data_IF_603018875982
#
_entry.id   IF_603018875982
#
_cell.length_a   1.000
_cell.length_b   1.000
_cell.length_c   1.000
_cell.angle_alpha   90.00
_cell.angle_beta   90.00
_cell.angle_gamma   90.00
#
_symmetry.space_group_name_H-M   'P 1'
#
loop_
_entity.id
_entity.type
_entity.pdbx_description
1 polymer ?
#
# COMPACT_ATOMS: atom_id res chain seq x y z
N UNK A 1 9.70 25.31 3.08
CA UNK A 1 8.37 25.32 3.02
C UNK A 1 7.62 24.62 2.96
N UNK A 2 6.74 23.57 3.96
CA UNK A 2 5.39 23.16 4.18
C UNK A 2 4.47 22.77 3.59
N UNK A 3 4.45 21.81 2.43
CA UNK A 3 3.26 21.30 1.64
C UNK A 3 2.37 20.95 2.60
N UNK A 4 1.32 22.63 3.34
CA UNK A 4 0.00 21.74 3.67
C UNK A 4 -0.92 21.42 2.40
N UNK A 5 -0.79 19.82 2.88
CA UNK A 5 -2.07 19.16 1.88
C UNK A 5 -3.57 19.69 2.02
N UNK A 6 -4.83 20.30 1.34
CA UNK A 6 -5.66 20.33 1.56
C UNK A 6 -6.19 19.30 1.76
N UNK A 7 -6.14 18.83 2.76
CA UNK A 7 -6.88 17.69 3.46
C UNK A 7 -8.62 17.76 3.08
N UNK A 8 -9.18 19.14 2.95
CA UNK A 8 -10.28 19.66 2.68
C UNK A 8 -10.98 19.36 1.29
N UNK A 9 -9.95 18.92 0.26
CA UNK A 9 -10.10 18.69 -0.76
C UNK A 9 -11.14 17.07 -1.32
N UNK A 10 -12.57 17.46 -0.84
CA UNK A 10 -13.56 16.75 -0.98
C UNK A 10 -14.17 16.49 -2.34
N UNK A 11 -13.22 16.61 -3.55
CA UNK A 11 -13.75 16.34 -4.83
C UNK A 11 -13.05 15.00 -5.74
N UNK A 12 -13.93 14.59 -6.70
CA UNK A 12 -12.92 13.35 -7.34
C UNK A 12 -11.81 13.71 -8.33
N UNK A 13 -10.58 13.11 -8.31
CA UNK A 13 -9.98 13.95 -9.54
C UNK A 13 -10.85 13.44 -10.55
N UNK A 14 -10.36 14.67 -11.95
CA UNK A 14 -10.48 14.22 -12.93
C UNK A 14 -10.70 13.18 -13.27
N UNK A 15 -9.22 12.42 -13.51
CA UNK A 15 -9.41 10.89 -13.84
C UNK A 15 -9.91 9.84 -13.69
N UNK A 16 -10.61 10.18 -12.08
CA UNK A 16 -11.15 9.50 -11.59
C UNK A 16 -12.47 9.65 -11.52
N UNK A 17 -13.24 11.05 -11.69
CA UNK A 17 -14.82 10.57 -12.43
C UNK A 17 -15.10 10.33 -13.55
N UNK A 18 -13.89 9.55 -14.75
CA UNK A 18 -13.88 8.93 -15.90
C UNK A 18 -14.16 7.99 -15.74
N UNK A 19 -13.91 7.65 -14.34
CA UNK A 19 -13.69 5.63 -14.54
C UNK A 19 -14.16 5.25 -13.30
N UNK A 20 -14.78 5.78 -12.15
CA UNK A 20 -15.01 5.04 -11.19
C UNK A 20 -16.62 5.92 -10.93
N UNK A 21 -17.66 5.05 -10.40
CA UNK A 21 -18.65 6.11 -9.89
C UNK A 21 -18.96 5.11 -8.40
N UNK A 22 -19.31 5.63 -7.31
CA UNK A 22 -19.82 4.94 -6.19
C UNK A 22 -21.20 4.84 -6.11
N UNK A 23 -21.87 3.74 -6.03
CA UNK A 23 -23.25 3.40 -5.75
C UNK A 23 -24.00 4.45 -4.63
N UNK A 24 -22.80 4.64 -3.64
CA UNK A 24 -23.39 5.29 -2.67
C UNK A 24 -22.41 6.81 -2.26
N UNK A 25 -22.84 7.69 -1.23
CA UNK A 25 -22.04 8.36 -1.35
C UNK A 25 -20.87 8.80 -0.42
N UNK A 26 -20.14 7.87 -0.77
CA UNK A 26 -18.66 7.79 0.11
C UNK A 26 -17.94 8.98 0.15
N UNK A 27 -16.89 9.00 1.40
CA UNK A 27 -15.87 10.28 0.75
C UNK A 27 -15.12 9.87 -0.08
N UNK A 28 -14.87 11.09 -1.22
CA UNK A 28 -14.00 11.29 -2.43
C UNK A 28 -12.63 10.52 -2.63
N UNK A 29 -11.89 10.57 -1.12
CA UNK A 29 -10.45 9.66 -0.68
C UNK A 29 -10.74 8.23 -1.11
N UNK A 30 -11.95 7.65 -1.11
CA UNK A 30 -11.89 6.20 -1.12
C UNK A 30 -11.75 5.91 -2.54
N UNK A 31 -12.27 6.67 -3.70
CA UNK A 31 -12.28 6.28 -5.00
C UNK A 31 -11.20 7.30 -5.59
N UNK A 32 -10.55 8.31 -4.82
CA UNK A 32 -9.09 8.86 -5.30
C UNK A 32 -7.98 7.93 -4.88
N UNK A 33 -8.17 7.33 -3.99
CA UNK A 33 -7.01 6.38 -4.02
C UNK A 33 -7.29 5.21 -5.05
N UNK A 34 -6.01 5.15 -5.55
CA UNK A 34 -5.85 3.63 -6.66
C UNK A 34 -4.60 3.73 -6.58
N UNK A 35 -4.06 2.55 -7.12
CA UNK A 35 -2.63 1.70 -7.01
C UNK A 35 -1.86 2.04 -8.71
N UNK A 36 -1.94 3.24 -8.68
CA UNK A 36 -0.94 3.71 -9.73
C UNK A 36 0.66 3.03 -9.93
N UNK A 37 1.61 2.93 -11.04
CA UNK A 37 2.37 1.75 -11.40
C UNK A 37 3.35 3.27 -11.50
N UNK A 38 3.25 4.86 -12.01
CA UNK A 38 4.25 4.94 -12.10
C UNK A 38 4.78 6.18 -11.21
N UNK A 39 5.60 6.17 -10.97
CA UNK A 39 6.37 7.09 -10.23
C UNK A 39 7.22 8.16 -10.86
N UNK A 40 7.41 9.78 -9.87
CA UNK A 40 8.49 10.69 -10.37
C UNK A 40 9.85 9.92 -9.60
N UNK A 41 10.47 10.61 -9.99
CA UNK A 41 11.99 10.19 -9.36
C UNK A 41 11.63 10.95 -7.88
N UNK A 42 11.33 12.59 -7.85
CA UNK A 42 10.82 13.09 -6.64
C UNK A 42 11.39 12.61 -5.85
N UNK A 43 12.05 12.42 -4.65
CA UNK A 43 12.62 12.09 -3.11
C UNK A 43 11.14 12.05 -2.14
N UNK A 44 10.96 11.11 -1.78
CA UNK A 44 9.92 11.22 -0.41
C UNK A 44 10.71 11.76 0.76
N UNK A 45 10.37 12.69 1.51
CA UNK A 45 11.16 13.17 2.56
C UNK A 45 10.95 12.37 3.87
N UNK A 46 11.72 12.10 4.36
CA UNK A 46 11.38 11.56 5.85
C UNK A 46 10.17 11.64 6.82
N UNK A 47 9.60 12.84 7.00
CA UNK A 47 8.72 13.91 7.60
C UNK A 47 7.34 12.95 6.99
N UNK A 48 7.37 13.10 5.57
CA UNK A 48 6.46 12.83 4.48
C UNK A 48 6.26 11.07 5.34
N UNK A 49 7.16 10.71 4.85
CA UNK A 49 7.24 8.53 4.76
C UNK A 49 6.51 8.40 6.55
N UNK A 50 7.28 9.37 7.17
CA UNK A 50 6.53 8.92 8.67
C UNK A 50 5.38 9.40 8.64
N UNK A 51 5.12 10.19 8.91
CA UNK A 51 3.49 10.72 8.29
C UNK A 51 2.51 9.56 7.84
N UNK A 52 3.34 9.05 6.80
CA UNK A 52 2.36 7.97 6.28
C UNK A 52 2.49 6.35 7.04
N UNK A 53 3.51 6.16 7.94
CA UNK A 53 3.76 5.30 8.76
C UNK A 53 3.16 5.54 10.11
N UNK A 54 2.60 6.73 10.55
CA UNK A 54 1.81 7.07 11.70
C UNK A 54 0.46 6.54 11.43
N UNK A 55 0.06 7.15 10.38
CA UNK A 55 -1.46 7.06 9.85
C UNK A 55 -1.34 5.21 10.59
N UNK A 56 -0.67 4.52 9.40
CA UNK A 56 -0.71 3.15 9.64
C UNK A 56 -0.97 2.89 11.14
N UNK A 57 -0.26 3.08 12.01
CA UNK A 57 0.19 2.93 13.34
C UNK A 57 -0.91 2.98 14.26
N UNK A 58 -1.66 3.94 13.57
CA UNK A 58 -3.08 4.44 14.65
C UNK A 58 -4.18 3.18 14.02
N UNK A 59 -4.05 2.09 13.19
CA UNK A 59 -5.14 1.11 13.15
C UNK A 59 -5.55 0.92 14.18
N UNK A 60 -6.33 -0.03 14.36
CA UNK A 60 -7.50 -0.91 15.37
C UNK A 60 -6.95 -2.32 14.94
N UNK A 61 -6.68 -2.38 16.25
CA UNK A 61 -6.36 -4.25 16.49
C UNK A 61 -6.59 -4.92 17.56
N UNK A 62 -7.16 -6.14 17.30
CA UNK A 62 -7.51 -6.73 18.73
C UNK A 62 -6.83 -6.77 19.78
N UNK A 63 -7.51 -6.87 20.74
CA UNK A 63 -6.59 -6.07 22.13
C UNK A 63 -5.20 -5.24 21.64
N UNK A 64 -5.60 -4.39 21.23
CA UNK A 64 -4.49 -3.35 20.94
C UNK A 64 -2.79 -3.86 20.99
N UNK A 65 -3.06 -5.08 19.78
CA UNK A 65 -1.36 -5.38 19.95
C UNK A 65 -0.66 -4.97 18.78
N UNK A 66 -1.50 -3.95 17.83
CA UNK A 66 -0.48 -3.51 16.51
C UNK A 66 0.59 -4.60 15.95
N UNK A 67 -0.04 -5.64 15.67
CA UNK A 67 1.20 -6.78 15.17
C UNK A 67 2.07 -6.54 14.05
N UNK A 68 1.50 -5.44 13.30
CA UNK A 68 2.36 -4.82 11.98
C UNK A 68 3.90 -4.60 12.35
N UNK A 69 4.52 -4.86 11.46
CA UNK A 69 5.90 -4.50 11.15
C UNK A 69 6.27 -3.27 9.95
N UNK A 70 7.12 -2.95 9.68
CA UNK A 70 7.26 -2.26 8.30
C UNK A 70 8.73 -2.03 7.97
N UNK A 71 9.04 -2.68 7.15
CA UNK A 71 10.82 -3.15 6.64
C UNK A 71 10.90 -1.86 5.64
N UNK A 72 11.27 -0.77 6.02
CA UNK A 72 11.10 0.67 4.99
C UNK A 72 12.81 0.64 3.63
N UNK A 73 12.67 0.87 2.76
CA UNK A 73 14.38 1.32 1.57
C UNK A 73 13.33 2.42 0.89
N UNK A 74 14.77 3.37 1.60
CA UNK A 74 14.68 4.80 0.70
C UNK A 74 15.64 5.02 0.84
N UNK A 75 17.15 4.11 0.50
CA UNK A 75 18.27 4.19 0.29
C UNK A 75 18.61 3.51 -1.06
N UNK A 76 19.21 3.72 -1.89
CA UNK A 76 19.76 2.58 -2.99
C UNK A 76 20.21 1.56 -2.89
N UNK A 77 20.91 1.08 -1.74
CA UNK A 77 21.32 -0.42 -1.20
C UNK A 77 20.14 -1.41 -0.73
N UNK A 78 19.60 -0.36 0.32
CA UNK A 78 17.89 -0.97 0.55
C UNK A 78 16.84 -0.94 -0.37
N UNK A 79 16.78 -0.51 -1.21
CA UNK A 79 16.12 -0.43 -2.60
C UNK A 79 16.50 -1.49 -3.05
N UNK A 80 17.96 -1.71 -3.61
CA UNK A 80 18.24 -2.83 -4.30
C UNK A 80 18.00 -3.98 -3.66
N UNK A 81 18.04 -4.28 -2.50
CA UNK A 81 18.22 -5.20 -1.18
C UNK A 81 16.67 -5.81 -1.46
N UNK A 82 15.56 -4.76 -1.56
CA UNK A 82 14.18 -5.26 -1.70
C UNK A 82 14.02 -5.73 -3.15
N UNK A 83 14.38 -5.12 -4.25
CA UNK A 83 14.44 -5.20 -5.23
C UNK A 83 14.73 -6.66 -5.73
N UNK A 84 15.51 -7.08 -4.88
CA UNK A 84 16.39 -8.87 -5.26
C UNK A 84 15.18 -9.71 -5.16
N UNK A 85 14.54 -9.49 -4.25
CA UNK A 85 13.12 -10.73 -4.14
C UNK A 85 11.46 -10.08 -4.89
N UNK A 86 12.03 -9.52 -5.76
CA UNK A 86 10.81 -9.13 -6.35
C UNK A 86 10.85 -9.61 -8.09
N UNK A 87 9.54 -10.14 -8.30
CA UNK A 87 8.88 -11.01 -9.38
C UNK A 87 9.75 -10.08 -10.57
N UNK A 88 10.18 -10.71 -11.74
CA UNK A 88 10.51 -9.37 -12.82
C UNK A 88 9.53 -8.43 -13.51
N UNK A 89 8.45 -8.89 -13.94
CA UNK A 89 6.97 -7.81 -14.26
C UNK A 89 6.79 -6.70 -13.22
N UNK A 90 6.53 -7.37 -11.40
CA UNK A 90 6.80 -5.52 -11.15
C UNK A 90 7.84 -5.12 -11.23
N UNK A 91 9.66 -5.08 -10.96
CA UNK A 91 10.99 -4.53 -11.26
C UNK A 91 10.87 -3.26 -12.60
N UNK A 92 9.77 -4.08 -12.96
CA UNK A 92 9.60 -2.75 -14.61
C UNK A 92 8.58 -1.68 -14.47
N UNK A 93 8.23 -1.64 -12.69
CA UNK A 93 7.47 -0.15 -12.51
C UNK A 93 7.89 0.03 -11.54
N UNK A 94 8.10 -0.83 -10.53
CA UNK A 94 8.58 -0.56 -8.92
C UNK A 94 9.67 0.05 -8.90
N UNK A 95 10.72 -0.38 -9.48
CA UNK A 95 12.51 0.14 -9.60
C UNK A 95 12.54 1.62 -9.72
N UNK A 96 11.56 2.07 -9.92
CA UNK A 96 11.15 3.70 -10.19
C UNK A 96 10.65 4.02 -8.68
N UNK A 97 10.35 3.42 -7.71
CA UNK A 97 9.24 3.86 -6.84
C UNK A 97 10.91 4.27 -6.03
N UNK A 98 10.72 5.61 -5.18
CA UNK A 98 11.37 6.00 -4.19
C UNK A 98 11.97 5.50 -3.01
N UNK A 99 10.60 4.57 -2.43
CA UNK A 99 10.62 4.22 -1.58
C UNK A 99 9.64 2.46 -1.37
N UNK A 100 10.27 1.27 -1.18
CA UNK A 100 9.49 0.36 -0.93
C UNK A 100 9.46 0.06 0.39
N UNK A 101 8.06 -0.63 0.52
CA UNK A 101 8.22 -1.00 2.30
C UNK A 101 7.61 -2.25 2.31
N UNK A 102 8.57 -3.65 2.91
CA UNK A 102 7.91 -4.86 3.03
C UNK A 102 6.89 -4.26 4.36
N UNK A 103 6.05 -4.88 4.48
CA UNK A 103 4.71 -4.65 5.58
C UNK A 103 4.35 -6.82 6.03
N UNK A 104 4.71 -6.66 7.22
CA UNK A 104 4.42 -7.88 8.03
C UNK A 104 3.93 -7.78 9.11
N UNK A 105 4.02 -8.77 9.84
CA UNK A 105 3.17 -8.87 11.18
C UNK A 105 3.80 -10.41 12.03
N UNK A 106 4.07 -9.82 13.24
CA UNK A 106 3.80 -10.96 13.91
C UNK A 106 2.60 -11.80 14.43
N UNK A 107 3.16 -13.22 13.99
CA UNK A 107 1.93 -14.29 14.20
C UNK A 107 1.69 -15.09 15.86
N UNK A 108 2.51 -14.49 16.67
CA UNK A 108 2.72 -14.73 18.17
C UNK A 108 2.09 -13.36 18.96
N UNK A 109 1.84 -13.24 20.03
CA UNK A 109 1.79 -12.85 21.61
C UNK A 109 2.67 -12.72 22.01
N UNK A 110 3.01 -11.34 22.94
CA UNK A 110 4.55 -11.31 23.62
C UNK A 110 4.31 -12.74 24.61
N UNK A 111 3.24 -13.45 25.10
CA UNK A 111 3.41 -14.43 26.13
C UNK A 111 3.34 -15.92 25.17
N UNK A 112 4.04 -15.50 23.76
CA UNK A 112 4.21 -16.77 22.79
C UNK A 112 2.53 -17.67 22.45
N UNK A 113 1.84 -16.82 22.69
CA UNK A 113 0.37 -17.53 22.22
C UNK A 113 -0.24 -17.21 20.59
N UNK A 114 -0.67 -17.77 19.84
CA UNK A 114 -1.24 -17.31 18.20
C UNK A 114 -1.84 -15.96 18.33
N UNK A 115 -1.52 -15.21 17.59
CA UNK A 115 -2.35 -14.16 17.42
C UNK A 115 -3.57 -13.98 15.73
N UNK A 116 -4.00 -15.18 15.89
CA UNK A 116 -4.71 -15.56 14.84
C UNK A 116 -5.30 -14.62 13.53
N UNK A 117 -5.17 -13.73 14.00
CA UNK A 117 -6.13 -12.08 12.85
C UNK A 117 -4.54 -11.28 12.72
N UNK A 118 -3.74 -11.38 13.33
CA UNK A 118 -2.77 -10.32 13.00
C UNK A 118 -2.64 -10.37 11.27
N UNK A 119 -2.68 -10.49 10.23
CA UNK A 119 -2.95 -10.34 8.65
C UNK A 119 -4.20 -9.69 8.66
N UNK A 120 -5.34 -9.71 9.54
CA UNK A 120 -5.97 -8.92 9.10
C UNK A 120 -6.08 -7.34 9.80
N UNK A 121 -6.23 -6.95 11.28
CA UNK A 121 -5.20 -5.99 11.72
C UNK A 121 -4.11 -5.46 10.82
N UNK A 122 -3.26 -6.29 10.29
CA UNK A 122 -2.18 -5.62 9.47
C UNK A 122 -2.67 -5.27 8.06
N UNK A 123 -4.12 -5.86 7.67
CA UNK A 123 -4.60 -5.11 6.60
C UNK A 123 -5.36 -3.84 6.87
N UNK A 124 -5.71 -3.84 8.00
CA UNK A 124 -6.17 -2.06 8.64
C UNK A 124 -5.36 -1.27 8.22
N UNK A 125 -3.67 -1.54 9.23
CA UNK A 125 -2.68 -0.49 8.97
C UNK A 125 -2.45 0.13 7.38
N UNK A 126 -2.19 -1.62 6.36
CA UNK A 126 -2.07 -0.74 4.78
C UNK A 126 -3.24 -0.04 4.02
N UNK A 127 -4.36 -0.14 5.02
CA UNK A 127 -5.47 1.05 4.17
C UNK A 127 -5.19 2.34 4.57
N UNK A 128 -4.47 2.31 6.43
CA UNK A 128 -4.54 3.87 6.33
C UNK A 128 -3.45 4.11 6.16
N UNK A 129 -2.51 3.59 6.08
CA UNK A 129 -1.13 3.22 5.13
C UNK A 129 -1.26 4.48 3.62
N UNK A 130 -2.37 3.79 3.16
CA UNK A 130 -2.53 3.83 1.26
C UNK A 130 -3.61 5.31 1.42
N UNK A 131 -4.18 5.43 2.27
CA UNK A 131 -5.27 6.75 2.35
C UNK A 131 -4.10 7.55 3.13
N UNK A 132 -3.93 7.66 4.08
CA UNK A 132 -2.73 9.20 4.25
C UNK A 132 -1.96 9.04 3.26
N UNK A 133 -1.14 8.37 2.65
CA UNK A 133 -0.22 8.24 1.17
C UNK A 133 -1.46 9.47 0.52
N UNK A 134 -2.02 9.05 0.06
CA UNK A 134 -3.25 9.69 -1.09
C UNK A 134 -4.02 11.28 -0.68
N UNK A 135 -3.39 11.37 0.75
CA UNK A 135 -4.06 12.81 1.04
C UNK A 135 -3.05 13.69 0.89
N UNK A 136 -1.47 12.98 1.02
CA UNK A 136 -0.03 13.66 0.99
C UNK A 136 -0.14 14.50 -0.46
N UNK A 137 -0.80 13.19 -2.06
CA UNK A 137 -0.48 13.25 -3.12
C UNK A 137 0.34 12.43 -3.30
N UNK A 138 0.54 11.68 -2.39
CA UNK A 138 1.36 10.21 -2.86
C UNK A 138 0.44 8.79 -3.73
N UNK A 139 1.17 8.34 -4.45
CA UNK A 139 0.78 6.63 -5.32
C UNK A 139 1.32 6.13 -4.02
N UNK A 140 0.52 4.50 -3.79
CA UNK A 140 0.52 3.44 -3.07
C UNK A 140 -0.17 2.67 -4.18
N UNK A 141 1.11 1.23 -4.03
CA UNK A 141 0.80 -0.24 -5.05
C UNK A 141 1.36 -1.21 -4.04
N UNK A 142 0.57 -1.86 -3.25
CA UNK A 142 1.07 -3.42 -2.27
C UNK A 142 1.25 -4.39 -3.83
N UNK A 143 2.39 -5.50 -3.02
CA UNK A 143 2.47 -6.26 -4.06
C UNK A 143 2.54 -7.66 -3.40
N UNK A 144 1.59 -8.51 -3.80
CA UNK A 144 1.39 -10.09 -3.10
C UNK A 144 2.61 -11.42 -3.65
N UNK A 145 2.82 -10.78 -4.91
CA UNK A 145 4.01 -11.62 -5.57
C UNK A 145 5.45 -11.03 -5.84
N UNK A 146 5.50 -11.58 -5.08
CA UNK A 146 7.55 -11.51 -4.48
C UNK A 146 7.63 -12.93 -4.03
N UNK A 147 9.13 -13.19 -4.19
CA UNK A 147 9.63 -14.30 -3.37
C UNK A 147 9.93 -14.11 -1.70
N UNK A 148 8.87 -14.52 -0.76
CA UNK A 148 9.03 -14.76 0.40
C UNK A 148 10.12 -15.39 1.15
N UNK A 149 10.47 -16.39 0.31
CA UNK A 149 11.51 -16.92 0.97
C UNK A 149 12.73 -16.96 0.74
N UNK A 150 13.10 -15.89 0.07
CA UNK A 150 14.38 -15.47 -0.63
C UNK A 150 14.26 -13.50 0.03
N UNK A 151 12.88 -13.16 0.27
CA UNK A 151 12.57 -11.74 1.59
C UNK A 151 13.05 -12.36 2.63
N UNK A 152 12.74 -13.26 3.43
CA UNK A 152 12.65 -14.00 4.48
C UNK A 152 14.35 -14.05 4.95
N UNK A 153 15.19 -14.60 4.04
CA UNK A 153 16.71 -15.02 3.96
C UNK A 153 17.68 -13.87 4.07
N UNK A 154 17.29 -12.78 3.16
CA UNK A 154 17.72 -11.61 2.51
C UNK A 154 17.48 -10.79 3.97
N UNK A 155 16.37 -10.52 4.19
CA UNK A 155 15.68 -9.58 5.33
C UNK A 155 15.81 -10.00 7.13
N UNK A 156 16.48 -11.35 7.10
CA UNK A 156 16.42 -11.97 8.24
C UNK A 156 15.13 -12.33 9.87
N UNK A 157 14.33 -12.17 8.50
CA UNK A 157 13.04 -11.93 9.33
C UNK A 157 12.76 -13.47 9.76
N UNK A 158 12.09 -13.33 11.09
CA UNK A 158 11.86 -14.41 12.10
C UNK A 158 10.89 -14.69 11.68
N UNK A 159 10.98 -16.68 11.91
CA UNK A 159 9.47 -17.14 11.40
C UNK A 159 8.54 -17.05 12.28
N UNK A 160 8.27 -16.03 13.40
CA UNK A 160 7.41 -15.62 14.31
C UNK A 160 6.71 -14.71 13.82
N UNK A 161 7.19 -13.83 12.16
CA UNK A 161 6.96 -12.81 11.38
C UNK A 161 5.96 -13.61 9.96
N UNK A 162 4.82 -13.42 9.89
CA UNK A 162 4.37 -13.41 8.21
C UNK A 162 4.89 -11.99 7.30
N UNK A 163 5.31 -12.45 6.29
CA UNK A 163 5.40 -11.61 5.26
C UNK A 163 4.07 -11.60 4.14
N UNK A 164 2.97 -10.01 4.65
CA UNK A 164 1.95 -9.83 3.55
C UNK A 164 2.52 -9.25 1.74
N UNK A 165 3.20 -8.41 2.14
CA UNK A 165 3.52 -7.64 0.75
C UNK A 165 4.41 -7.00 0.70
N UNK A 166 5.00 -5.82 -0.19
CA UNK A 166 5.87 -5.50 -0.62
C UNK A 166 5.11 -4.23 -1.40
N UNK A 167 5.35 -2.57 -0.53
CA UNK A 167 4.60 -1.54 -1.10
C UNK A 167 5.51 -0.54 -1.90
N UNK A 168 5.27 0.20 -3.33
CA UNK A 168 5.69 1.02 -3.68
C UNK A 168 5.04 1.84 -3.31
N UNK A 169 5.58 3.53 -3.45
CA UNK A 169 5.45 5.00 -2.37
C UNK A 169 6.22 5.81 -2.98
N UNK A 170 5.37 6.67 -3.70
CA UNK A 170 6.18 7.82 -4.37
C UNK A 170 4.98 8.58 -4.88
N UNK A 171 5.91 9.61 -5.56
CA UNK A 171 4.68 10.54 -6.34
C UNK A 171 4.26 10.20 -7.27
N UNK A 172 2.98 10.16 -7.95
CA UNK A 172 2.27 9.71 -9.25
C UNK A 172 3.19 9.93 -10.31
N UNK A 173 3.69 9.48 -11.31
CA UNK A 173 4.30 10.07 -12.62
C UNK A 173 3.40 9.94 -13.76
N UNK A 174 3.42 10.37 -14.99
CA UNK A 174 3.29 10.00 -16.23
C UNK A 174 2.95 8.74 -16.69
N UNK A 175 1.63 8.25 -17.27
CA UNK A 175 2.10 6.55 -17.75
C UNK A 175 3.01 6.59 -18.81
N UNK A 176 2.92 7.53 -19.73
CA UNK A 176 4.42 7.54 -20.81
C UNK A 176 5.59 6.97 -20.25
N UNK A 177 5.88 7.11 -18.85
CA UNK A 177 7.20 6.32 -18.68
C UNK A 177 7.35 4.86 -17.89
N UNK A 178 6.07 4.71 -17.97
CA UNK A 178 5.89 3.22 -17.70
C UNK A 178 6.23 2.26 -19.40
N UNK A 179 6.54 0.88 -18.74
CA UNK A 179 6.58 -0.06 -19.69
C UNK A 179 5.22 -0.35 -20.81
N UNK A 180 5.43 -0.52 -22.08
CA UNK A 180 3.95 -0.47 -22.63
C UNK A 180 2.94 -1.10 -22.49
N UNK A 181 3.36 -2.62 -21.88
CA UNK A 181 2.42 -3.65 -21.53
C UNK A 181 1.49 -3.05 -19.96
N UNK A 182 1.72 -1.74 -19.33
CA UNK A 182 0.98 -1.45 -18.55
C UNK A 182 0.18 -0.15 -18.76
N UNK A 183 0.65 0.80 -19.88
CA UNK A 183 0.17 1.94 -19.83
C UNK A 183 -1.25 2.42 -20.58
N UNK A 184 -2.04 1.09 -20.70
CA UNK A 184 -3.45 1.14 -21.32
C UNK A 184 -4.05 0.79 -19.51
N UNK A 185 -3.07 -0.01 -18.59
CA UNK A 185 -4.04 -0.34 -17.48
C UNK A 185 -3.67 0.69 -16.22
N UNK A 186 -3.03 2.11 -16.66
CA UNK A 186 -2.53 3.23 -15.46
C UNK A 186 -3.60 3.86 -15.71
N UNK A 187 -4.75 3.37 -14.84
CA UNK A 187 -6.11 3.85 -14.72
C UNK A 187 -6.96 3.38 -13.43
N UNK A 188 -7.78 4.28 -13.10
CA UNK A 188 -8.48 4.05 -11.81
C UNK A 188 -9.50 2.27 -12.47
N UNK A 189 -9.29 1.35 -11.47
CA UNK A 189 -10.25 0.45 -11.94
C UNK A 189 -11.64 0.54 -11.25
N UNK A 190 -12.79 -0.01 -11.60
CA UNK A 190 -14.14 0.19 -11.15
C UNK A 190 -13.85 -1.02 -9.87
N UNK A 191 -15.55 -1.28 -9.64
CA UNK A 191 -15.71 -2.53 -8.71
C UNK A 191 -16.58 -3.20 -9.20
N UNK A 192 -17.21 -4.61 -9.09
CA UNK A 192 -17.90 -5.26 -8.87
C UNK A 192 -19.37 -4.49 -8.18
N UNK A 193 -20.73 -4.57 -8.39
CA UNK A 193 -21.88 -3.67 -8.06
C UNK A 193 -21.68 -4.42 -6.40
N UNK A 194 -22.24 -3.47 -5.78
CA UNK A 194 -22.23 -3.56 -4.20
C UNK A 194 -22.76 -4.86 -3.76
N UNK A 195 -24.01 -5.08 -4.29
CA UNK A 195 -24.93 -6.36 -4.50
C UNK A 195 -24.40 -7.69 -3.95
N UNK A 196 -23.26 -7.67 -5.14
CA UNK A 196 -22.28 -9.30 -5.02
C UNK A 196 -21.34 -9.15 -3.79
N UNK A 197 -21.04 -8.22 -2.96
CA UNK A 197 -20.69 -8.39 -1.70
C UNK A 197 -21.21 -8.45 -0.77
N UNK A 198 -22.55 -8.27 -0.63
CA UNK A 198 -23.89 -8.56 0.62
C UNK A 198 -24.22 -9.57 0.83
N UNK A 199 -24.35 -10.37 1.42
CA UNK A 199 -24.61 -11.70 1.41
C UNK A 199 -25.74 -11.48 2.42
N UNK A 200 -26.77 -12.17 2.54
CA UNK A 200 -28.03 -12.04 3.49
C UNK A 200 -28.08 -13.12 4.60
N UNK A 201 -29.29 -13.19 5.13
CA UNK A 201 -29.31 -13.84 6.15
C UNK A 201 -28.20 -15.55 6.45
N UNK A 202 -28.42 -16.08 5.33
CA UNK A 202 -26.95 -17.39 5.27
C UNK A 202 -26.39 -16.85 3.71
N UNK A 203 -25.30 -18.07 3.88
CA UNK A 203 -24.67 -18.24 2.65
C UNK A 203 -25.05 -19.20 1.53
N UNK A 204 -26.40 -19.35 1.51
CA UNK A 204 -27.03 -20.57 0.94
C UNK A 204 -26.74 -20.08 -0.62
#
# INVERSE_FOLDING_TARGET
MSIKADWKNNELLEEVKANRTADYPVHPLFLNRWSARSYLSKPVSDETLYTVLEAARWAPSSSNLQPWRFIVANTEEKLEQIRSFLFPNNRLWADQAPVLIVIASTRVKENGDPQPIHSFDTGAAWAALSLQASLLGLSTRAMGGFDKEAARRELQVPDTFELHAVIALGYPGGKETLHESFRDRELPNGRRPLSESIVGDTWS
#
